data_IF_318852134470
#
_entry.id   IF_318852134470
#
_cell.length_a   1.000
_cell.length_b   1.000
_cell.length_c   1.000
_cell.angle_alpha   90.00
_cell.angle_beta   90.00
_cell.angle_gamma   90.00
#
_symmetry.space_group_name_H-M   'P 1'
#
loop_
_entity.id
_entity.type
_entity.pdbx_description
1 polymer ?
#
# COMPACT_ATOMS: atom_id res chain seq x y z
N UNK A 1 -0.80 6.84 -28.00
CA UNK A 1 -2.33 7.05 -28.00
C UNK A 1 -2.67 7.75 -28.59
N UNK A 2 -3.44 8.47 -29.74
CA UNK A 2 -3.36 9.75 -30.42
C UNK A 2 -3.66 10.86 -29.31
N UNK A 3 -2.73 11.84 -29.36
CA UNK A 3 -2.81 12.81 -28.99
C UNK A 3 -4.37 13.57 -28.81
N UNK A 4 -5.40 13.89 -29.91
CA UNK A 4 -6.46 14.42 -29.21
C UNK A 4 -7.25 13.47 -28.90
N UNK A 5 -7.22 12.44 -28.13
CA UNK A 5 -7.64 11.80 -26.86
C UNK A 5 -7.56 12.35 -25.94
N UNK A 6 -6.25 12.21 -25.70
CA UNK A 6 -5.25 12.91 -24.08
C UNK A 6 -5.98 14.35 -23.94
N UNK A 7 -5.79 15.20 -25.20
CA UNK A 7 -6.13 16.67 -25.08
C UNK A 7 -8.06 16.94 -24.57
N UNK A 8 -8.64 15.72 -25.33
CA UNK A 8 -9.79 16.17 -25.40
C UNK A 8 -10.33 15.12 -23.70
N UNK A 9 -9.68 13.89 -22.98
CA UNK A 9 -9.90 13.81 -21.73
C UNK A 9 -9.56 15.07 -20.58
N UNK A 10 -8.51 16.07 -21.09
CA UNK A 10 -7.79 16.66 -20.04
C UNK A 10 -9.03 18.02 -20.21
N UNK A 11 -9.62 18.43 -21.24
CA UNK A 11 -10.89 19.47 -21.02
C UNK A 11 -11.80 18.83 -20.85
N UNK A 12 -12.35 18.01 -20.95
CA UNK A 12 -13.28 17.32 -19.83
C UNK A 12 -12.88 17.20 -18.21
N UNK A 13 -11.75 17.01 -17.97
CA UNK A 13 -11.05 16.89 -16.31
C UNK A 13 -11.56 18.87 -15.92
N UNK A 14 -11.24 19.31 -16.85
CA UNK A 14 -11.17 20.47 -16.41
C UNK A 14 -12.28 21.37 -16.24
N UNK A 15 -13.62 20.66 -17.08
CA UNK A 15 -14.88 20.98 -16.80
C UNK A 15 -15.24 20.41 -15.53
N UNK A 16 -15.16 19.19 -15.39
CA UNK A 16 -15.41 18.64 -13.60
C UNK A 16 -15.07 19.50 -13.08
N UNK A 17 -13.71 20.09 -13.00
CA UNK A 17 -13.00 20.80 -12.06
C UNK A 17 -13.47 22.08 -12.03
N UNK A 18 -14.19 22.60 -12.87
CA UNK A 18 -14.94 23.89 -12.82
C UNK A 18 -15.85 23.56 -11.96
N UNK A 19 -16.84 22.56 -12.75
CA UNK A 19 -18.10 21.79 -12.14
C UNK A 19 -17.91 21.98 -10.64
N UNK A 20 -16.80 21.45 -9.70
CA UNK A 20 -16.91 21.13 -8.80
C UNK A 20 -17.03 22.64 -8.02
N UNK A 21 -15.69 23.61 -8.05
CA UNK A 21 -16.00 24.62 -7.89
C UNK A 21 -17.22 25.67 -7.81
N UNK A 22 -17.73 25.31 -8.87
CA UNK A 22 -19.19 26.20 -8.93
C UNK A 22 -20.00 25.53 -8.28
N UNK A 23 -20.20 24.54 -7.63
CA UNK A 23 -21.00 23.83 -7.06
C UNK A 23 -20.63 23.69 -5.42
N UNK A 24 -19.40 24.24 -5.03
CA UNK A 24 -18.79 24.13 -4.05
C UNK A 24 -19.20 25.41 -3.54
N UNK A 25 -19.74 26.47 -4.44
CA UNK A 25 -20.25 28.06 -3.90
C UNK A 25 -21.56 28.05 -3.85
N UNK A 26 -22.68 26.78 -4.41
CA UNK A 26 -23.53 26.74 -3.78
C UNK A 26 -24.05 26.00 -2.81
N UNK A 27 -24.49 26.80 -1.44
CA UNK A 27 -24.55 25.53 -0.56
C UNK A 27 -25.89 25.07 -0.55
N UNK A 28 -25.92 23.35 -1.28
CA UNK A 28 -26.77 22.80 -1.56
C UNK A 28 -26.81 21.94 0.14
N UNK A 29 -26.66 21.98 1.46
CA UNK A 29 -26.94 21.18 2.52
C UNK A 29 -26.53 19.80 2.30
N UNK A 30 -26.85 18.84 2.81
CA UNK A 30 -26.50 17.54 2.67
C UNK A 30 -26.14 16.73 2.14
N UNK A 31 -26.69 17.39 0.71
CA UNK A 31 -26.43 16.51 -0.61
C UNK A 31 -25.25 16.76 -1.15
N UNK A 32 -25.08 17.92 -0.63
CA UNK A 32 -23.53 18.57 -1.28
C UNK A 32 -22.63 17.42 -1.17
N UNK A 33 -22.09 16.66 0.36
CA UNK A 33 -20.99 15.86 -0.22
C UNK A 33 -21.42 14.97 -0.85
N UNK A 34 -22.49 14.11 -1.93
CA UNK A 34 -22.71 13.27 -2.01
C UNK A 34 -22.80 13.46 -3.70
N UNK A 35 -22.95 15.13 -4.20
CA UNK A 35 -22.50 15.20 -5.75
C UNK A 35 -21.23 15.49 -5.86
N UNK A 36 -20.57 16.12 -4.71
CA UNK A 36 -18.98 16.37 -4.94
C UNK A 36 -18.27 14.67 -4.64
N UNK A 37 -18.62 13.74 -4.11
CA UNK A 37 -17.86 12.77 -4.22
C UNK A 37 -18.14 11.67 -5.39
N UNK A 38 -19.82 11.86 -5.88
CA UNK A 38 -20.33 11.86 -7.49
C UNK A 38 -19.34 12.29 -8.10
N UNK A 39 -19.25 13.11 -8.54
CA UNK A 39 -18.55 13.89 -9.60
C UNK A 39 -16.52 13.69 -9.05
N UNK A 40 -16.15 13.58 -8.02
CA UNK A 40 -14.79 12.90 -7.96
C UNK A 40 -14.83 11.81 -8.49
N UNK A 41 -15.33 10.66 -8.32
CA UNK A 41 -15.52 9.76 -8.90
C UNK A 41 -15.37 9.21 -10.37
N UNK A 42 -16.59 10.03 -10.90
CA UNK A 42 -16.56 10.13 -12.47
C UNK A 42 -15.48 10.54 -12.91
N UNK A 43 -14.48 11.90 -12.08
CA UNK A 43 -13.60 12.36 -12.47
C UNK A 43 -11.91 11.25 -12.20
N UNK A 44 -12.00 10.70 -11.19
CA UNK A 44 -10.86 9.60 -11.03
C UNK A 44 -11.09 8.32 -12.21
N UNK A 45 -12.45 7.97 -12.52
CA UNK A 45 -12.47 7.07 -13.63
C UNK A 45 -12.40 7.41 -15.15
N UNK A 46 -12.26 8.78 -15.23
CA UNK A 46 -11.49 9.38 -16.62
C UNK A 46 -10.15 9.27 -16.67
N UNK A 47 -9.25 9.68 -15.17
CA UNK A 47 -7.90 9.46 -15.49
C UNK A 47 -7.33 8.07 -15.16
N UNK A 48 -8.53 7.08 -14.60
CA UNK A 48 -7.58 5.46 -14.37
C UNK A 48 -8.22 5.10 -16.35
N UNK A 49 -9.18 5.53 -16.66
CA UNK A 49 -9.41 4.99 -18.15
C UNK A 49 -8.77 5.30 -19.25
N UNK A 50 -8.14 6.50 -19.43
CA UNK A 50 -7.61 6.91 -20.18
C UNK A 50 -5.91 7.43 -20.19
N UNK A 51 -5.88 8.23 -18.93
CA UNK A 51 -4.35 8.95 -18.76
C UNK A 51 -3.41 7.56 -18.28
N UNK A 52 -3.97 6.69 -17.04
CA UNK A 52 -3.69 5.54 -16.87
C UNK A 52 -3.64 3.89 -17.78
N UNK A 53 -4.29 4.38 -18.89
CA UNK A 53 -3.96 3.49 -20.28
C UNK A 53 -4.80 2.31 -20.01
N UNK A 54 -5.66 2.02 -18.64
CA UNK A 54 -6.25 1.18 -18.79
C UNK A 54 -7.07 0.09 -20.05
N UNK A 55 -7.90 1.32 -20.27
CA UNK A 55 -8.83 0.86 -21.52
C UNK A 55 -7.81 0.32 -22.64
N UNK A 56 -6.30 1.40 -22.81
CA UNK A 56 -5.63 0.59 -24.09
C UNK A 56 -4.90 -0.68 -23.93
N UNK A 57 -4.60 -0.79 -22.41
CA UNK A 57 -3.80 -1.68 -21.89
C UNK A 57 -4.57 -3.61 -21.79
N UNK A 58 -3.40 -4.46 -21.52
CA UNK A 58 -4.29 -5.87 -21.66
C UNK A 58 -5.05 -5.95 -20.56
N UNK A 59 -6.37 -6.68 -20.85
CA UNK A 59 -7.34 -6.78 -19.16
C UNK A 59 -6.75 -7.18 -18.12
N UNK A 60 -5.60 -8.14 -18.03
CA UNK A 60 -4.87 -8.13 -17.30
C UNK A 60 -4.08 -6.87 -15.95
N UNK A 61 -4.01 -5.61 -16.53
CA UNK A 61 -3.17 -4.80 -15.79
C UNK A 61 -4.90 -3.91 -15.67
N UNK A 62 -6.64 -3.79 -15.71
CA UNK A 62 -7.44 -3.72 -14.68
C UNK A 62 -7.80 -4.29 -14.45
N UNK A 63 -7.71 -5.91 -13.90
CA UNK A 63 -7.73 -6.71 -13.03
C UNK A 63 -6.43 -6.14 -11.95
N UNK A 64 -5.13 -6.19 -11.95
CA UNK A 64 -4.78 -5.81 -10.75
C UNK A 64 -5.19 -3.97 -10.47
N UNK A 65 -5.46 -3.62 -11.38
CA UNK A 65 -5.91 -2.01 -10.62
C UNK A 65 -7.31 -2.03 -9.73
N UNK A 66 -8.17 -2.72 -10.29
CA UNK A 66 -9.01 -3.47 -9.35
C UNK A 66 -8.67 -4.20 -8.21
N UNK A 67 -7.96 -5.10 -8.33
CA UNK A 67 -7.48 -5.82 -7.28
C UNK A 67 -6.82 -4.56 -6.14
N UNK A 68 -6.08 -4.33 -6.43
CA UNK A 68 -5.74 -3.11 -5.51
C UNK A 68 -6.43 -1.89 -4.72
N UNK A 69 -7.55 -1.92 -5.67
CA UNK A 69 -8.40 -0.48 -5.27
C UNK A 69 -9.35 -1.58 -4.34
N UNK A 70 -9.63 -2.43 -4.78
CA UNK A 70 -10.70 -3.61 -3.76
C UNK A 70 -9.71 -3.64 -2.13
N UNK A 71 -8.49 -4.16 -2.19
CA UNK A 71 -7.47 -3.82 -1.08
C UNK A 71 -7.81 -2.57 -0.56
N UNK A 72 -7.77 -1.50 -1.07
CA UNK A 72 -7.71 0.12 -0.42
C UNK A 72 -9.38 -0.15 0.30
N UNK A 73 -10.48 -0.46 -0.40
CA UNK A 73 -11.61 -0.20 0.00
C UNK A 73 -11.64 -1.08 1.40
N UNK A 74 -11.20 -2.42 1.24
CA UNK A 74 -11.39 -3.30 2.40
C UNK A 74 -10.78 -2.63 3.37
N UNK A 75 -9.35 -2.32 3.26
CA UNK A 75 -8.67 -1.73 4.44
C UNK A 75 -9.53 -0.62 5.11
N UNK A 76 -10.11 0.47 4.13
CA UNK A 76 -10.78 1.69 4.53
C UNK A 76 -11.92 1.32 5.55
N UNK A 77 -12.66 -0.03 4.96
CA UNK A 77 -13.79 -0.64 5.46
C UNK A 77 -13.52 -1.21 6.79
N UNK A 78 -12.53 -1.91 6.84
CA UNK A 78 -11.63 -2.72 8.06
C UNK A 78 -11.50 -1.23 9.56
N UNK A 79 -11.02 -0.36 8.56
CA UNK A 79 -10.37 0.76 9.33
C UNK A 79 -11.64 1.62 10.33
N UNK A 80 -12.51 1.82 9.40
CA UNK A 80 -13.93 2.53 9.84
C UNK A 80 -14.70 1.66 10.78
N UNK A 81 -14.54 0.33 10.55
CA UNK A 81 -15.49 -0.53 11.33
C UNK A 81 -14.95 -0.41 12.96
N UNK A 82 -13.46 -0.63 13.22
CA UNK A 82 -12.61 -0.31 14.08
C UNK A 82 -12.82 0.67 14.80
N UNK A 83 -13.14 2.12 14.05
CA UNK A 83 -12.83 3.52 14.58
C UNK A 83 -14.43 4.24 15.40
N UNK A 84 -15.51 3.00 14.69
CA UNK A 84 -17.12 3.24 15.00
C UNK A 84 -16.78 2.45 16.37
N UNK A 85 -15.94 0.93 16.50
CA UNK A 85 -16.19 0.33 17.55
C UNK A 85 -15.46 1.18 18.59
N UNK A 86 -14.78 1.99 18.55
CA UNK A 86 -14.04 2.95 19.97
C UNK A 86 -15.01 3.82 20.13
N UNK A 87 -15.88 4.49 19.55
CA UNK A 87 -16.72 5.55 19.59
C UNK A 87 -17.87 5.87 21.04
N UNK A 88 -18.14 4.68 21.85
CA UNK A 88 -18.74 4.76 23.03
C UNK A 88 -17.85 4.50 24.18
N UNK A 89 -16.46 3.90 24.16
CA UNK A 89 -15.74 4.29 25.49
C UNK A 89 -14.96 5.33 25.35
N UNK A 90 -15.05 6.30 24.45
CA UNK A 90 -14.06 7.55 23.94
C UNK A 90 -15.39 8.57 25.09
N UNK A 91 -16.78 8.41 24.40
CA UNK A 91 -18.00 9.23 25.06
C UNK A 91 -18.19 8.94 26.44
N UNK A 92 -17.40 7.35 27.03
CA UNK A 92 -17.78 7.61 28.53
C UNK A 92 -16.85 7.63 29.26
N UNK A 93 -15.60 7.95 28.43
CA UNK A 93 -14.60 8.71 29.45
C UNK A 93 -14.98 10.00 29.72
N UNK A 94 -15.27 11.08 28.07
CA UNK A 94 -15.68 12.25 28.35
C UNK A 94 -16.54 12.53 29.09
N UNK A 95 -17.50 12.11 29.62
CA UNK A 95 -19.35 11.87 30.25
C UNK A 95 -18.36 11.48 31.42
N UNK A 96 -17.85 10.59 31.59
CA UNK A 96 -16.82 10.12 33.06
C UNK A 96 -16.17 11.50 33.88
N UNK A 97 -15.69 12.15 32.84
CA UNK A 97 -14.90 13.19 33.47
C UNK A 97 -15.17 14.27 33.81
N UNK A 98 -16.29 14.87 32.63
CA UNK A 98 -17.35 15.87 33.04
C UNK A 98 -18.21 15.72 34.51
N UNK A 99 -18.79 14.27 34.95
CA UNK A 99 -19.43 14.07 36.03
C UNK A 99 -18.67 14.22 36.99
N UNK A 100 -17.09 13.54 36.61
CA UNK A 100 -16.19 13.81 38.36
C UNK A 100 -15.06 14.85 38.00
N UNK A 101 -15.36 15.97 37.51
CA UNK A 101 -15.09 17.14 37.73
C UNK A 101 -15.87 17.96 38.04
N UNK A 102 -17.01 17.90 38.19
CA UNK A 102 -18.74 18.22 38.93
C UNK A 102 -18.33 17.92 40.16
N UNK A 103 -18.06 16.56 40.37
CA UNK A 103 -18.34 15.62 42.29
C UNK A 103 -17.25 15.73 43.21
N UNK A 104 -15.79 16.06 42.55
CA UNK A 104 -14.46 15.94 43.04
C UNK A 104 -13.12 16.84 42.65
N UNK A 105 -12.93 17.41 43.75
CA UNK A 105 -11.72 18.11 44.09
C UNK A 105 -11.05 17.13 45.16
N UNK A 106 -11.36 15.78 45.20
CA UNK A 106 -10.76 14.56 45.92
C UNK A 106 -10.76 13.29 45.49
N UNK A 107 -10.40 12.89 44.77
CA UNK A 107 -9.57 11.52 44.58
C UNK A 107 -8.97 11.38 42.89
N UNK A 108 -7.77 11.64 42.89
CA UNK A 108 -6.82 11.09 42.15
C UNK A 108 -6.99 9.52 41.52
N UNK A 109 -7.59 9.60 39.87
CA UNK A 109 -7.90 8.36 39.53
C UNK A 109 -6.68 8.04 38.62
N UNK A 110 -5.80 6.89 38.75
CA UNK A 110 -4.57 6.85 38.07
C UNK A 110 -5.10 6.04 37.27
N UNK A 111 -5.94 6.14 35.93
CA UNK A 111 -6.18 5.54 34.71
C UNK A 111 -4.97 5.01 34.02
N UNK A 112 -4.18 3.55 34.21
CA UNK A 112 -3.08 3.53 33.55
C UNK A 112 -3.46 3.16 32.42
N UNK A 113 -3.14 3.79 30.82
CA UNK A 113 -3.51 3.71 29.83
C UNK A 113 -2.33 2.68 29.25
N UNK A 114 -2.68 1.39 29.50
CA UNK A 114 -2.15 0.60 29.17
C UNK A 114 -2.90 -0.68 27.84
N UNK A 115 -3.77 0.17 27.02
CA UNK A 115 -4.68 -0.43 26.07
C UNK A 115 -4.33 -0.62 24.71
N UNK A 116 -3.14 0.65 24.34
CA UNK A 116 -2.49 0.70 22.63
C UNK A 116 -2.07 -0.87 22.32
N UNK A 117 -1.11 -1.52 23.09
CA UNK A 117 -0.44 -2.32 22.29
C UNK A 117 -1.07 -3.52 21.96
N UNK A 118 -2.19 -4.16 22.44
CA UNK A 118 -2.92 -4.81 21.74
C UNK A 118 -3.50 -4.71 20.18
N UNK A 119 -3.99 -3.72 20.29
CA UNK A 119 -4.43 -3.03 19.12
C UNK A 119 -3.75 -2.56 17.56
N UNK A 120 -2.38 -2.38 17.69
CA UNK A 120 -1.61 -2.25 16.94
C UNK A 120 -1.06 -3.52 16.17
N UNK A 121 -1.01 -4.20 17.48
CA UNK A 121 -0.39 -5.96 17.22
C UNK A 121 -1.64 -6.58 16.15
N UNK A 122 -2.77 -6.54 16.65
CA UNK A 122 -4.04 -7.44 15.81
C UNK A 122 -4.09 -6.52 14.13
N UNK A 123 -4.29 -5.33 13.82
CA UNK A 123 -3.77 -4.99 12.73
C UNK A 123 -2.54 -5.20 12.05
N UNK A 124 -1.70 -4.87 12.66
CA UNK A 124 -0.60 -5.35 12.03
C UNK A 124 -0.50 -7.58 11.91
N UNK A 125 -0.58 -7.72 12.78
CA UNK A 125 -1.14 -9.48 12.67
C UNK A 125 -1.86 -9.97 11.08
N UNK A 126 -3.38 -8.84 11.10
CA UNK A 126 -4.64 -9.20 10.07
C UNK A 126 -3.03 -8.86 8.53
N UNK A 127 -2.60 -8.10 8.60
CA UNK A 127 -1.80 -7.33 7.43
C UNK A 127 -0.59 -8.52 7.14
N UNK A 128 0.12 -9.24 8.41
CA UNK A 128 0.72 -10.26 8.10
C UNK A 128 0.00 -11.25 7.30
N UNK A 129 -0.88 -11.66 7.87
CA UNK A 129 -1.87 -12.75 7.45
C UNK A 129 -2.25 -12.55 6.21
N UNK A 130 -2.58 -11.34 5.86
CA UNK A 130 -2.84 -11.36 4.10
C UNK A 130 -1.58 -11.44 3.45
N UNK A 131 -0.65 -10.69 3.43
CA UNK A 131 0.52 -10.94 2.82
C UNK A 131 0.90 -12.49 2.92
N UNK A 132 0.74 -13.24 3.72
CA UNK A 132 1.08 -14.36 3.95
C UNK A 132 0.50 -15.15 2.17
N UNK A 133 -1.18 -15.26 2.94
CA UNK A 133 -1.88 -15.58 1.99
C UNK A 133 -1.37 -15.27 0.58
N UNK A 134 -1.08 -13.70 0.10
CA UNK A 134 -0.69 -13.34 -1.04
C UNK A 134 0.28 -14.03 -2.03
N UNK A 135 1.21 -14.37 -0.95
CA UNK A 135 2.79 -14.70 -1.14
C UNK A 135 2.24 -16.50 -1.15
N UNK A 136 1.45 -16.84 -0.74
CA UNK A 136 1.68 -18.76 -0.63
C UNK A 136 0.34 -18.79 -2.55
N UNK A 137 -0.51 -17.80 -2.28
CA UNK A 137 -1.42 -17.59 -3.77
C UNK A 137 -0.47 -17.35 -5.04
N UNK A 138 0.73 -16.55 -5.09
CA UNK A 138 1.91 -16.60 -5.88
C UNK A 138 2.83 -17.93 -6.03
N UNK A 139 2.95 -18.27 -5.43
CA UNK A 139 4.16 -19.46 -5.24
C UNK A 139 2.98 -20.71 -6.21
N UNK A 140 1.58 -20.89 -5.33
CA UNK A 140 0.39 -21.90 -5.85
C UNK A 140 0.53 -21.54 -7.26
N UNK A 141 0.34 -20.48 -8.14
CA UNK A 141 0.15 -19.71 -9.43
C UNK A 141 1.51 -20.70 -10.12
N UNK A 142 2.52 -20.36 -9.44
CA UNK A 142 3.83 -20.41 -10.51
C UNK A 142 3.96 -21.84 -10.02
N UNK A 143 3.55 -22.86 -9.30
CA UNK A 143 3.25 -23.83 -9.52
C UNK A 143 2.46 -24.83 -10.52
N UNK A 144 1.85 -24.36 -10.36
CA UNK A 144 -0.03 -24.37 -11.47
C UNK A 144 1.02 -24.53 -12.56
N UNK A 145 0.92 -23.13 -13.13
CA UNK A 145 1.77 -22.80 -14.73
C UNK A 145 3.19 -23.65 -14.76
N UNK A 146 3.88 -23.91 -13.67
CA UNK A 146 5.25 -24.56 -13.84
C UNK A 146 4.43 -26.38 -14.52
N UNK A 147 3.91 -26.41 -13.66
CA UNK A 147 3.20 -28.63 -13.84
C UNK A 147 2.29 -28.17 -15.07
N UNK A 148 1.77 -27.44 -15.40
CA UNK A 148 1.04 -27.47 -16.88
C UNK A 148 1.88 -26.67 -17.89
N UNK A 149 3.03 -26.46 -18.13
CA UNK A 149 3.60 -26.36 -19.10
C UNK A 149 4.96 -27.04 -19.26
N UNK A 150 4.69 -27.76 -20.27
CA UNK A 150 6.08 -29.07 -21.04
C UNK A 150 7.51 -28.15 -21.45
N UNK A 151 7.74 -27.24 -20.61
CA UNK A 151 8.55 -25.75 -21.28
C UNK A 151 9.86 -26.38 -20.51
N UNK A 152 10.88 -26.80 -21.84
CA UNK A 152 12.32 -27.10 -21.28
C UNK A 152 13.14 -26.54 -20.23
N UNK A 153 12.82 -27.67 -18.73
CA UNK A 153 13.90 -26.38 -18.23
C UNK A 153 15.39 -25.76 -18.58
N UNK A 154 15.79 -24.39 -17.76
CA UNK A 154 16.59 -23.94 -17.97
C UNK A 154 17.48 -24.08 -17.93
N UNK A 155 18.98 -24.57 -17.95
CA UNK A 155 20.13 -24.91 -17.13
C UNK A 155 20.74 -23.68 -16.45
N UNK A 156 21.03 -24.11 -15.56
CA UNK A 156 20.91 -23.15 -14.01
C UNK A 156 22.49 -23.01 -14.11
N UNK A 157 23.05 -22.88 -15.02
CA UNK A 157 24.83 -22.63 -15.52
C UNK A 157 24.74 -21.28 -15.71
N UNK A 158 23.98 -19.73 -15.57
CA UNK A 158 24.34 -19.20 -16.20
C UNK A 158 23.51 -17.86 -15.23
N UNK A 159 23.35 -17.98 -13.90
CA UNK A 159 22.09 -17.20 -13.39
C UNK A 159 22.74 -15.99 -13.02
N UNK A 160 22.29 -14.95 -13.62
CA UNK A 160 23.12 -13.31 -13.26
C UNK A 160 23.15 -13.16 -11.99
N UNK A 161 24.62 -12.63 -11.34
CA UNK A 161 25.51 -13.22 -10.31
C UNK A 161 24.49 -11.95 -9.66
N UNK A 162 23.94 -10.48 -10.09
CA UNK A 162 22.68 -10.00 -9.32
C UNK A 162 21.71 -10.20 -8.82
N UNK A 163 21.47 -11.24 -8.91
CA UNK A 163 20.17 -11.96 -8.05
C UNK A 163 20.18 -12.11 -6.81
N UNK A 164 22.14 -12.98 -6.73
CA UNK A 164 22.68 -13.52 -5.59
C UNK A 164 22.81 -12.01 -4.36
N UNK A 165 23.25 -11.32 -5.38
CA UNK A 165 23.69 -9.67 -4.44
C UNK A 165 22.75 -9.36 -4.23
N UNK A 166 21.23 -9.00 -4.78
CA UNK A 166 19.87 -8.53 -4.31
C UNK A 166 19.47 -9.40 -3.11
N UNK A 167 19.09 -10.75 -3.36
CA UNK A 167 18.93 -11.99 -2.33
C UNK A 167 19.77 -11.48 -0.47
N UNK A 168 21.22 -11.48 -0.91
CA UNK A 168 22.13 -11.43 0.27
C UNK A 168 21.91 -9.94 0.40
N UNK A 169 21.84 -8.70 -0.14
CA UNK A 169 21.37 -7.45 0.44
C UNK A 169 19.76 -7.32 1.59
N UNK A 170 18.76 -7.88 0.76
CA UNK A 170 17.78 -8.33 1.43
C UNK A 170 17.70 -9.14 2.89
N UNK A 171 18.94 -9.48 3.38
CA UNK A 171 19.51 -10.51 4.93
C UNK A 171 20.10 -9.16 5.42
N UNK A 172 20.71 -8.37 4.91
CA UNK A 172 21.45 -6.71 5.40
C UNK A 172 20.60 -5.86 5.32
N UNK A 173 18.75 -5.56 5.20
CA UNK A 173 17.72 -5.15 5.43
C UNK A 173 17.11 -5.63 6.46
N UNK A 174 17.48 -6.70 6.63
CA UNK A 174 16.19 -7.29 7.86
C UNK A 174 17.64 -6.98 8.58
N UNK A 175 18.60 -7.37 8.94
CA UNK A 175 19.84 -7.53 10.05
C UNK A 175 19.04 -5.82 10.52
N UNK A 176 19.60 -5.03 9.91
CA UNK A 176 19.45 -3.40 10.09
C UNK A 176 18.39 -2.51 10.54
N UNK A 177 17.11 -3.29 10.13
CA UNK A 177 16.06 -3.13 10.74
C UNK A 177 15.46 -3.66 11.93
N UNK A 178 16.16 -5.37 12.14
CA UNK A 178 16.21 -5.49 13.67
C UNK A 178 17.56 -4.90 14.70
N UNK A 179 18.58 -3.98 14.21
CA UNK A 179 19.36 -3.94 15.12
C UNK A 179 18.77 -2.19 15.20
N UNK A 180 17.79 -1.18 14.17
CA UNK A 180 17.11 -0.60 14.19
C UNK A 180 16.33 -0.07 15.17
N UNK A 181 15.23 -0.97 15.51
CA UNK A 181 14.37 -1.88 17.21
C UNK A 181 14.97 -2.03 18.07
N UNK A 182 16.39 -2.74 18.07
CA UNK A 182 17.00 -2.90 19.33
C UNK A 182 17.64 -1.53 19.79
N UNK A 183 17.63 -0.24 19.33
CA UNK A 183 18.71 0.36 19.19
C UNK A 183 16.96 1.71 20.57
N UNK A 184 16.13 1.32 19.62
CA UNK A 184 14.48 1.86 20.25
C UNK A 184 14.90 1.36 21.57
N UNK A 185 14.53 0.04 21.93
CA UNK A 185 14.74 -0.38 23.02
C UNK A 185 15.93 0.49 24.57
N UNK A 186 16.60 0.40 23.71
CA UNK A 186 17.74 0.83 24.41
C UNK A 186 17.84 2.70 24.62
N UNK A 187 16.46 3.70 24.26
CA UNK A 187 16.39 4.93 24.13
C UNK A 187 16.90 5.81 23.74
N UNK A 188 18.32 4.99 22.49
CA UNK A 188 19.39 5.64 21.73
C UNK A 188 18.81 6.51 20.47
N UNK A 189 18.32 7.20 20.37
CA UNK A 189 17.68 7.95 19.37
C UNK A 189 18.31 8.25 17.98
N UNK A 190 19.77 8.63 18.35
CA UNK A 190 20.82 8.73 17.44
C UNK A 190 20.94 7.39 16.61
N UNK A 191 21.82 5.87 17.29
CA UNK A 191 21.78 5.10 16.57
C UNK A 191 20.62 4.63 15.61
N UNK A 192 19.26 5.08 16.44
CA UNK A 192 18.12 3.99 15.69
C UNK A 192 17.89 4.84 14.68
N UNK A 193 18.30 6.25 13.93
CA UNK A 193 18.02 7.13 13.14
C UNK A 193 19.08 6.59 11.70
N UNK A 194 20.72 6.38 12.33
CA UNK A 194 21.24 5.68 11.61
C UNK A 194 20.96 4.62 11.24
N UNK A 195 20.44 3.67 12.21
CA UNK A 195 20.03 2.02 11.54
C UNK A 195 18.99 2.45 10.32
N UNK A 196 18.07 3.32 10.79
CA UNK A 196 16.94 3.42 9.53
C UNK A 196 17.46 3.97 8.67
N UNK A 197 18.23 5.13 8.43
CA UNK A 197 19.07 5.50 7.07
C UNK A 197 19.83 4.55 6.55
N UNK A 198 20.67 3.49 7.14
CA UNK A 198 21.05 2.33 6.70
C UNK A 198 20.24 1.33 5.95
N UNK A 199 19.30 0.89 6.51
CA UNK A 199 18.08 0.17 5.95
C UNK A 199 17.89 0.60 4.75
N UNK A 200 17.26 2.18 4.96
CA UNK A 200 16.86 2.56 3.41
C UNK A 200 17.95 2.37 2.35
N UNK A 201 19.09 3.04 3.09
CA UNK A 201 20.21 2.93 2.08
C UNK A 201 20.09 1.18 1.23
N UNK A 202 20.60 0.88 1.94
CA UNK A 202 20.33 -0.51 1.35
C UNK A 202 19.30 -1.37 0.53
N UNK A 203 17.99 -0.56 1.04
CA UNK A 203 16.66 -1.09 0.40
C UNK A 203 16.72 -0.61 -0.81
N UNK A 204 17.29 0.95 -1.26
CA UNK A 204 17.53 1.35 -2.45
C UNK A 204 18.20 0.93 -3.18
N UNK A 205 19.40 0.60 -3.02
CA UNK A 205 20.30 -0.49 -3.48
C UNK A 205 20.15 -1.79 -4.10
N UNK A 206 18.89 -2.46 -3.18
CA UNK A 206 18.48 -3.77 -3.32
C UNK A 206 17.49 -3.62 -4.53
N UNK A 207 16.65 -2.53 -4.58
CA UNK A 207 15.31 -2.64 -5.95
C UNK A 207 17.01 -2.01 -6.87
N UNK A 208 17.51 -0.99 -7.23
CA UNK A 208 18.16 -0.89 -8.38
C UNK A 208 18.92 -2.41 -8.82
N UNK A 209 19.75 -2.98 -7.68
CA UNK A 209 20.34 -4.61 -8.22
C UNK A 209 19.31 -5.52 -9.04
N UNK A 210 18.04 -5.37 -8.37
CA UNK A 210 16.87 -6.18 -8.77
C UNK A 210 16.73 -5.57 -9.79
N UNK A 211 16.42 -4.76 -10.42
CA UNK A 211 15.84 -3.71 -11.52
C UNK A 211 16.61 -4.15 -12.72
N UNK A 212 17.86 -3.91 -12.36
CA UNK A 212 19.15 -4.43 -13.12
C UNK A 212 18.86 -6.09 -13.88
N UNK A 213 18.97 -6.91 -12.79
CA UNK A 213 18.99 -7.91 -12.48
C UNK A 213 17.73 -8.59 -13.53
N UNK A 214 16.50 -8.37 -13.31
CA UNK A 214 15.42 -8.39 -14.40
C UNK A 214 15.48 -8.32 -15.84
N UNK A 215 15.49 -6.98 -15.59
CA UNK A 215 16.56 -6.74 -17.15
C UNK A 215 17.13 -7.67 -18.09
N UNK A 216 18.50 -7.66 -17.33
CA UNK A 216 19.25 -8.90 -17.64
C UNK A 216 19.05 -10.22 -18.02
N UNK A 217 17.96 -10.94 -17.35
CA UNK A 217 17.05 -11.87 -17.82
C UNK A 217 15.92 -12.06 -18.64
N UNK A 218 15.58 -10.54 -18.69
CA UNK A 218 14.46 -10.56 -20.11
C UNK A 218 14.89 -10.33 -21.25
N UNK A 219 16.45 -10.16 -21.57
CA UNK A 219 17.31 -9.83 -22.84
C UNK A 219 18.02 -11.32 -23.36
N UNK A 220 18.43 -12.21 -22.36
CA UNK A 220 18.77 -13.30 -22.59
C UNK A 220 17.55 -14.47 -23.07
N UNK A 221 16.01 -14.17 -22.21
CA UNK A 221 15.24 -14.76 -22.82
C UNK A 221 14.79 -14.58 -24.01
N UNK A 222 14.87 -13.36 -24.14
CA UNK A 222 14.38 -12.78 -25.15
C UNK A 222 15.56 -12.74 -26.92
N UNK A 223 16.48 -13.07 -26.70
CA UNK A 223 17.80 -13.98 -27.31
C UNK A 223 17.71 -15.35 -27.45
N UNK A 224 17.21 -15.93 -27.22
CA UNK A 224 17.25 -17.50 -26.33
C UNK A 224 16.09 -17.91 -27.97
N UNK A 225 14.87 -16.99 -27.78
CA UNK A 225 13.77 -16.93 -28.66
C UNK A 225 14.02 -16.00 -29.92
N UNK A 226 14.91 -15.79 -30.01
CA UNK A 226 14.87 -14.97 -31.65
C UNK A 226 16.19 -16.27 -32.58
N UNK A 227 16.80 -16.52 -31.79
CA UNK A 227 18.13 -17.71 -32.44
C UNK A 227 17.59 -19.24 -32.26
N UNK A 228 16.25 -19.68 -32.10
CA UNK A 228 15.43 -20.97 -32.48
C UNK A 228 14.54 -20.61 -33.11
#
# INVERSE_FOLDING_TARGET
MPIPILLGTFVALLFFTGLTVFLADQHLGEIDIWIALAIATIKAGLVATYFMHLRYDKPINVLFFLFCLGFVALFFSITLLDSEQYQPQIKEFYENTTVVTATETSSFSSVTMRRDEYQAKFGFALFIASLTMFFLASIAAYGIIRFASDAPAISIGSFPPSLIVSTLSMFGVGFAMHMAVANVRRERQVPFRRWLYAATGIAVIFLVFQSLGLHALLEMHRDALNDG
#
